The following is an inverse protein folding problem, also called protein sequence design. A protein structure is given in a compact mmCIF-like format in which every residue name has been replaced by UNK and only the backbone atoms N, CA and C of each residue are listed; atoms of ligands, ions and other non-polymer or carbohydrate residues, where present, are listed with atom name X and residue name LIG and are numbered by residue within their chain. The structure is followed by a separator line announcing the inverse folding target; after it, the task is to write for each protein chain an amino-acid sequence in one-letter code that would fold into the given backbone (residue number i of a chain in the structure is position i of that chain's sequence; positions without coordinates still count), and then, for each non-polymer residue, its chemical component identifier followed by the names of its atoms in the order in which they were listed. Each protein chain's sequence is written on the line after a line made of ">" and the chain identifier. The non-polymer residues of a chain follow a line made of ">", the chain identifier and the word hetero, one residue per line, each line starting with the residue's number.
data_IF_254030446466
#
_entry.id   IF_254030446466
#
_cell.length_a   1.000
_cell.length_b   1.000
_cell.length_c   1.000
_cell.angle_alpha   90.00
_cell.angle_beta   90.00
_cell.angle_gamma   90.00
#
_symmetry.space_group_name_H-M   'P 1'
#
loop_
_entity.id
_entity.type
_entity.pdbx_description
1 polymer ?
#
# COMPACT_ATOMS: atom_id res chain seq x y z
N UNK A 1 -3.38 -25.15 37.00
CA UNK A 1 -3.47 -25.74 36.02
C UNK A 1 -3.55 -24.39 35.38
N UNK A 2 -2.59 -24.02 34.17
CA UNK A 2 -2.65 -23.06 32.99
C UNK A 2 -3.24 -24.21 32.07
N UNK A 3 -4.55 -23.61 31.48
CA UNK A 3 -5.61 -23.49 30.35
C UNK A 3 -4.28 -23.62 29.34
N UNK A 4 -4.89 -24.45 28.26
CA UNK A 4 -4.18 -24.49 26.69
C UNK A 4 -4.46 -23.17 26.05
N UNK A 5 -3.40 -22.03 25.90
CA UNK A 5 -3.12 -21.46 25.29
C UNK A 5 -3.61 -21.86 23.92
N UNK A 6 -5.32 -20.98 22.98
CA UNK A 6 -5.27 -21.78 21.49
C UNK A 6 -4.12 -21.32 21.12
N UNK A 7 -4.28 -22.54 19.71
CA UNK A 7 -2.75 -22.49 18.93
C UNK A 7 -3.17 -21.29 18.38
N UNK A 8 -2.01 -20.36 18.64
CA UNK A 8 -2.02 -18.88 17.87
C UNK A 8 -2.13 -19.52 16.17
N UNK A 9 -3.28 -19.02 15.22
CA UNK A 9 -3.63 -19.48 14.02
C UNK A 9 -3.41 -18.01 13.23
N UNK A 10 -1.48 -17.47 13.35
CA UNK A 10 -1.69 -17.00 12.34
C UNK A 10 -1.17 -17.66 10.84
N UNK A 11 -1.62 -16.68 9.86
CA UNK A 11 -1.23 -17.37 8.52
C UNK A 11 0.70 -16.96 8.06
N UNK A 12 1.37 -18.38 7.97
CA UNK A 12 2.40 -17.91 7.84
C UNK A 12 3.06 -17.85 6.41
N UNK A 13 3.45 -16.86 6.09
CA UNK A 13 3.81 -16.58 4.34
C UNK A 13 5.81 -16.45 4.87
N UNK A 14 5.58 -16.98 2.98
CA UNK A 14 7.63 -16.70 2.90
C UNK A 14 7.81 -14.93 2.96
N UNK A 15 7.26 -14.17 2.34
CA UNK A 15 7.27 -12.84 2.34
C UNK A 15 6.14 -12.25 2.21
N UNK A 16 6.67 -10.81 2.97
CA UNK A 16 5.28 -9.60 3.48
C UNK A 16 5.79 -8.52 2.31
N UNK A 17 5.51 -7.86 1.63
CA UNK A 17 5.25 -6.19 1.40
C UNK A 17 4.43 -5.33 1.74
N UNK A 18 4.68 -4.43 2.76
CA UNK A 18 3.79 -3.29 2.49
C UNK A 18 4.27 -1.79 2.52
N UNK A 19 3.70 -0.89 1.67
CA UNK A 19 3.73 -0.03 1.66
C UNK A 19 3.04 1.06 1.89
N UNK A 20 3.28 2.09 1.65
CA UNK A 20 2.22 3.80 2.34
C UNK A 20 1.08 3.48 3.28
N UNK A 21 2.01 3.20 4.39
CA UNK A 21 1.15 3.33 5.62
C UNK A 21 0.91 4.82 6.18
N UNK A 22 2.17 5.60 6.06
CA UNK A 22 1.81 7.07 6.69
C UNK A 22 1.35 7.01 7.70
N UNK A 23 2.05 6.53 8.84
CA UNK A 23 2.32 6.41 9.85
C UNK A 23 2.88 8.00 10.23
N UNK A 24 2.02 8.42 11.48
CA UNK A 24 1.99 10.10 11.72
C UNK A 24 1.06 10.89 10.94
N UNK A 25 -0.29 10.14 10.18
CA UNK A 25 -1.41 11.07 9.90
C UNK A 25 -3.08 10.49 10.47
N UNK A 26 -3.70 11.21 10.34
CA UNK A 26 -4.88 10.56 10.80
C UNK A 26 -5.68 9.48 9.86
N UNK A 27 -5.21 9.15 8.51
CA UNK A 27 -5.75 8.86 7.70
C UNK A 27 -5.43 7.56 7.79
N UNK A 28 -4.26 7.01 8.33
CA UNK A 28 -3.73 5.82 8.22
C UNK A 28 -4.67 4.50 8.98
N UNK A 29 -4.72 3.60 8.22
CA UNK A 29 -5.26 2.65 8.71
C UNK A 29 -4.52 1.90 10.13
N UNK A 30 -4.18 2.43 11.06
CA UNK A 30 -3.28 1.57 11.59
C UNK A 30 -3.38 0.27 12.54
N UNK A 31 -4.87 0.83 13.01
CA UNK A 31 -6.17 -0.53 13.27
C UNK A 31 -5.02 -1.64 12.50
N UNK A 32 -6.00 -1.84 11.03
CA UNK A 32 -5.58 -3.07 10.08
C UNK A 32 -4.71 -3.53 10.10
N UNK A 33 -3.70 -2.50 10.05
CA UNK A 33 -2.00 -2.82 9.61
C UNK A 33 -2.10 -3.78 11.07
N UNK A 34 -2.26 -2.73 12.06
CA UNK A 34 -2.29 -3.78 13.19
C UNK A 34 -2.56 -5.54 13.57
N UNK A 35 -3.62 -5.29 13.13
CA UNK A 35 -4.41 -6.51 13.05
C UNK A 35 -3.92 -7.53 12.03
N UNK A 36 -3.72 -7.13 10.98
CA UNK A 36 -2.99 -7.70 9.88
C UNK A 36 -1.36 -7.95 10.51
N UNK A 37 -0.46 -7.66 10.93
CA UNK A 37 1.16 -8.13 11.57
C UNK A 37 0.33 -9.23 12.84
N UNK A 38 -0.45 -8.79 13.60
CA UNK A 38 -1.10 -9.86 14.98
C UNK A 38 -1.09 -10.86 13.97
N UNK A 39 -1.93 -11.09 12.74
CA UNK A 39 -2.75 -12.31 12.80
C UNK A 39 -1.71 -13.22 11.67
N UNK A 40 -0.57 -12.64 10.74
CA UNK A 40 0.51 -12.83 9.93
C UNK A 40 1.80 -13.36 10.30
N UNK A 41 2.58 -14.23 9.71
CA UNK A 41 4.43 -14.09 10.26
C UNK A 41 4.45 -14.59 8.95
N UNK A 42 6.27 -14.05 8.91
CA UNK A 42 6.66 -14.49 7.80
C UNK A 42 8.09 -14.77 7.85
N UNK A 43 9.11 -15.01 6.90
CA UNK A 43 10.48 -14.76 6.35
C UNK A 43 11.18 -13.84 6.44
N UNK A 44 10.80 -12.92 5.41
CA UNK A 44 10.55 -11.75 4.62
C UNK A 44 10.11 -10.49 4.84
N UNK A 45 10.12 -9.73 5.77
CA UNK A 45 9.13 -8.58 5.62
C UNK A 45 9.45 -7.21 4.98
N UNK A 46 8.71 -7.03 3.60
CA UNK A 46 9.72 -5.58 3.12
C UNK A 46 8.49 -4.22 3.47
N UNK A 47 9.63 -3.09 3.87
CA UNK A 47 8.68 -2.31 3.99
C UNK A 47 9.21 -1.24 3.12
N UNK A 48 8.31 -1.27 1.97
CA UNK A 48 8.51 -0.78 0.84
C UNK A 48 7.84 0.87 0.23
N UNK A 49 8.35 2.15 1.80
CA UNK A 49 8.39 2.92 1.87
C UNK A 49 7.48 4.16 1.93
N UNK A 50 6.98 5.04 2.73
CA UNK A 50 6.32 5.89 3.05
C UNK A 50 5.36 5.41 4.18
N UNK A 51 6.53 4.52 4.88
CA UNK A 51 6.06 4.26 6.34
C UNK A 51 5.47 4.75 7.44
N UNK A 52 6.66 6.23 7.78
CA UNK A 52 6.13 7.14 8.26
C UNK A 52 6.14 8.29 7.64
N UNK A 53 5.16 9.06 7.84
CA UNK A 53 4.58 10.55 6.66
C UNK A 53 5.82 11.52 7.84
N UNK A 54 7.09 11.08 7.32
CA UNK A 54 7.70 12.55 7.80
C UNK A 54 7.27 14.26 7.70
N UNK A 55 6.75 13.79 6.54
CA UNK A 55 6.41 15.41 5.92
C UNK A 55 5.24 15.57 6.21
N UNK A 56 4.21 15.67 7.01
CA UNK A 56 2.92 15.31 8.14
C UNK A 56 3.33 15.95 9.63
N UNK A 57 4.24 14.88 9.45
CA UNK A 57 5.11 15.21 11.15
C UNK A 57 5.98 16.45 11.41
N UNK A 58 6.47 16.54 10.83
CA UNK A 58 7.32 17.97 10.29
C UNK A 58 6.10 19.17 10.27
N UNK A 59 4.84 19.13 9.69
CA UNK A 59 4.00 20.42 10.09
C UNK A 59 2.93 20.23 11.37
N UNK A 60 2.60 19.28 12.03
CA UNK A 60 1.55 18.55 12.92
C UNK A 60 1.75 17.20 13.27
N UNK A 61 2.24 17.53 14.59
CA UNK A 61 2.73 16.19 15.29
C UNK A 61 1.30 15.40 15.56
N UNK A 62 1.06 14.33 15.12
CA UNK A 62 -0.61 13.19 15.63
C UNK A 62 1.06 12.25 15.69
N UNK A 63 0.52 10.95 16.33
CA UNK A 63 0.63 10.08 16.98
C UNK A 63 0.05 9.43 18.04
N UNK A 64 -0.39 8.45 17.68
CA UNK A 64 -1.69 7.67 18.87
C UNK A 64 -1.29 5.96 19.08
N UNK A 65 -1.76 5.28 20.07
CA UNK A 65 -1.23 4.25 20.32
C UNK A 65 -1.25 3.19 19.23
N UNK A 66 -2.09 3.22 18.30
CA UNK A 66 -2.15 2.49 17.46
C UNK A 66 -1.15 2.27 16.34
N UNK A 67 -0.30 3.66 15.86
CA UNK A 67 1.14 3.30 15.51
C UNK A 67 2.07 2.91 16.02
N UNK A 68 2.14 3.75 17.61
CA UNK A 68 3.13 2.85 18.31
C UNK A 68 2.71 1.03 18.45
N UNK A 69 1.67 0.57 18.27
CA UNK A 69 1.78 -1.29 18.32
C UNK A 69 1.82 -1.64 17.39
N UNK A 70 1.87 -0.42 15.47
CA UNK A 70 2.37 -1.03 14.44
C UNK A 70 3.50 -1.42 14.51
N UNK A 71 4.51 -0.05 14.74
CA UNK A 71 6.18 -0.12 15.04
C UNK A 71 6.37 -1.18 16.59
N UNK A 72 5.54 -1.29 17.21
CA UNK A 72 5.94 -2.95 18.07
C UNK A 72 6.07 -4.07 17.80
N UNK A 73 4.89 -4.14 17.16
CA UNK A 73 4.74 -5.69 16.03
C UNK A 73 5.58 -5.71 15.01
N UNK A 74 6.21 -4.69 14.21
CA UNK A 74 7.25 -4.83 13.41
C UNK A 74 8.70 -5.19 14.08
N UNK A 75 9.07 -4.36 15.04
CA UNK A 75 9.82 -4.64 15.96
C UNK A 75 9.64 -5.68 16.44
N UNK A 76 8.83 -6.58 16.94
CA UNK A 76 8.53 -7.78 17.59
C UNK A 76 9.21 -9.20 16.23
N UNK A 77 8.27 -8.70 15.32
CA UNK A 77 9.02 -9.87 13.94
C UNK A 77 10.24 -10.12 13.91
N UNK A 78 11.00 -8.45 13.77
CA UNK A 78 12.23 -8.19 13.39
C UNK A 78 13.47 -9.57 14.69
N UNK A 79 13.04 -9.06 15.86
CA UNK A 79 13.30 -10.10 16.93
C UNK A 79 12.76 -11.26 16.99
N UNK A 80 12.05 -11.85 16.48
CA UNK A 80 11.57 -13.22 16.30
C UNK A 80 11.90 -13.90 14.89
N UNK A 81 13.07 -13.24 14.47
CA UNK A 81 13.99 -14.15 13.33
C UNK A 81 13.72 -13.38 11.71
N UNK A 82 12.16 -13.04 11.42
CA UNK A 82 11.84 -12.00 10.63
C UNK A 82 13.55 -11.62 10.11
N UNK A 83 13.65 -11.39 9.09
CA UNK A 83 14.61 -10.29 7.87
C UNK A 83 13.53 -9.43 7.41
N UNK A 84 14.00 -7.90 8.19
CA UNK A 84 12.91 -6.73 7.65
C UNK A 84 13.61 -5.98 6.98
N UNK A 85 13.53 -5.46 5.93
CA UNK A 85 13.93 -4.81 4.83
C UNK A 85 12.96 -3.46 5.07
N UNK A 86 13.22 -2.09 5.11
CA UNK A 86 13.32 -1.15 5.25
C UNK A 86 13.72 -0.25 4.00
N UNK A 87 12.99 0.12 2.66
CA UNK A 87 13.16 1.00 1.91
C UNK A 87 12.42 1.94 2.06
N UNK A 88 12.85 3.25 2.07
CA UNK A 88 12.79 4.96 2.16
C UNK A 88 12.14 5.16 1.14
N UNK A 89 10.57 6.10 1.04
CA UNK A 89 9.87 6.55 0.25
C UNK A 89 10.28 7.81 -0.10
N UNK A 90 9.29 8.62 -0.43
CA UNK A 90 9.56 10.19 -0.53
C UNK A 90 8.93 10.79 1.22
N UNK A 91 8.02 10.39 1.73
CA UNK A 91 7.50 10.89 2.92
C UNK A 91 8.06 10.68 4.18
N UNK A 92 8.86 9.38 3.89
CA UNK A 92 10.35 9.34 4.66
C UNK A 92 11.86 9.30 4.57
N UNK A 93 11.96 10.33 3.08
CA UNK A 93 13.20 10.56 2.42
C UNK A 93 13.86 10.73 3.80
N UNK A 94 13.58 11.41 5.06
CA UNK A 94 15.02 12.00 5.73
C UNK A 94 15.89 10.39 6.64
N UNK A 95 15.41 9.25 6.17
CA UNK A 95 16.05 8.21 5.97
C UNK A 95 17.31 7.60 4.87
N UNK A 96 17.42 8.56 3.78
CA UNK A 96 17.86 8.27 2.71
C UNK A 96 19.33 8.63 2.89
N UNK A 97 19.39 9.57 3.91
CA UNK A 97 21.06 10.29 4.77
C UNK A 97 21.57 9.40 5.38
N UNK A 98 20.96 8.05 5.57
CA UNK A 98 21.80 7.30 6.20
C UNK A 98 21.83 6.06 5.47
N UNK A 99 21.57 5.76 4.34
CA UNK A 99 21.59 4.89 3.46
C UNK A 99 23.27 4.33 3.45
N UNK A 100 24.13 5.24 2.96
CA UNK A 100 25.77 4.98 2.24
C UNK A 100 26.21 4.04 4.06
N UNK A 101 25.83 4.17 5.08
CA UNK A 101 25.89 3.98 6.37
C UNK A 101 25.62 2.41 6.70
N UNK A 102 25.08 2.41 5.35
CA UNK A 102 24.54 0.62 5.62
C UNK A 102 23.51 -0.29 7.29
N UNK A 103 23.16 1.01 7.28
CA UNK A 103 22.61 0.63 8.72
C UNK A 103 21.74 -0.61 8.90
N UNK A 104 21.57 -1.24 9.81
CA UNK A 104 20.85 -2.21 10.89
C UNK A 104 20.54 -1.52 11.84
N UNK A 105 19.37 -1.38 12.93
CA UNK A 105 19.32 -1.44 13.69
C UNK A 105 17.87 -2.05 14.15
N UNK A 106 17.92 -2.43 15.25
CA UNK A 106 17.20 -3.55 16.01
C UNK A 106 16.65 -4.73 14.85
N UNK A 107 17.48 -4.90 13.96
CA UNK A 107 17.13 -6.08 13.09
C UNK A 107 16.55 -5.64 11.80
N UNK A 108 16.55 -4.00 11.86
CA UNK A 108 15.39 -4.10 10.28
C UNK A 108 16.91 -3.00 9.99
N UNK A 109 17.19 -3.46 8.23
CA UNK A 109 17.95 -3.36 7.42
C UNK A 109 17.73 -1.85 6.39
N UNK A 110 18.27 -0.78 6.50
CA UNK A 110 17.93 0.11 5.73
C UNK A 110 18.84 -0.08 4.45
N UNK A 111 17.68 0.04 3.55
CA UNK A 111 18.33 -0.10 1.88
C UNK A 111 17.40 0.82 1.32
N UNK A 112 18.37 1.48 0.04
CA UNK A 112 17.36 1.84 -1.21
C UNK A 112 16.24 1.05 -2.01
N UNK A 113 16.79 0.00 -2.26
CA UNK A 113 16.06 -0.60 -2.59
C UNK A 113 16.59 -2.47 -2.51
N UNK A 114 16.05 -3.33 -2.79
CA UNK A 114 16.03 -4.96 -2.50
C UNK A 114 16.07 -5.76 -3.93
N UNK A 115 16.34 -7.16 -3.87
CA UNK A 115 16.19 -7.87 -4.71
C UNK A 115 15.41 -9.03 -3.87
N UNK A 116 14.27 -9.14 -3.94
CA UNK A 116 13.86 -10.33 -3.75
C UNK A 116 13.32 -11.64 -4.56
N UNK A 117 14.37 -12.53 -3.89
CA UNK A 117 14.04 -14.12 -4.15
C UNK A 117 12.66 -15.41 -4.40
N UNK A 118 12.26 -14.80 -5.29
CA UNK A 118 10.98 -15.99 -5.35
C UNK A 118 11.37 -17.49 -4.66
N UNK A 119 10.52 -18.38 -3.94
CA UNK A 119 10.71 -19.47 -4.41
C UNK A 119 10.15 -20.49 -5.38
N UNK A 120 9.42 -19.84 -6.70
CA UNK A 120 9.27 -19.77 -7.57
C UNK A 120 11.00 -19.45 -8.58
N UNK A 121 11.81 -19.43 -7.95
CA UNK A 121 13.28 -18.50 -8.91
C UNK A 121 13.43 -17.25 -9.29
N UNK A 122 12.15 -16.83 -9.77
CA UNK A 122 12.04 -15.21 -9.98
C UNK A 122 13.05 -14.10 -9.12
N UNK A 123 13.51 -13.61 -10.20
CA UNK A 123 14.37 -12.32 -9.38
C UNK A 123 13.36 -11.10 -9.36
N UNK A 124 12.90 -10.46 -8.12
CA UNK A 124 11.75 -9.12 -8.10
C UNK A 124 12.73 -8.14 -7.75
N UNK A 125 12.92 -6.98 -8.22
CA UNK A 125 12.88 -5.51 -8.17
C UNK A 125 12.30 -4.84 -7.27
N UNK A 126 12.88 -5.05 -6.10
CA UNK A 126 12.00 -4.19 -4.35
C UNK A 126 12.27 -2.70 -4.47
N UNK A 127 11.13 -1.83 -4.52
CA UNK A 127 11.82 -0.21 -4.69
C UNK A 127 10.20 0.46 -4.33
N UNK A 128 10.49 1.82 -4.04
CA UNK A 128 9.29 2.74 -3.86
C UNK A 128 8.51 3.10 -4.50
N UNK A 129 9.44 3.55 -6.18
CA UNK A 129 9.03 3.93 -7.06
C UNK A 129 8.52 5.15 -7.62
N UNK A 130 8.75 6.32 -6.31
CA UNK A 130 8.72 7.94 -6.55
C UNK A 130 9.57 8.28 -7.03
N UNK A 131 11.18 7.80 -7.67
CA UNK A 131 12.01 8.35 -8.33
C UNK A 131 11.70 8.37 -9.92
N UNK A 132 10.25 7.59 -10.24
CA UNK A 132 9.23 7.71 -11.64
C UNK A 132 8.20 8.40 -11.53
N UNK A 133 8.55 9.53 -10.41
CA UNK A 133 7.25 10.19 -10.02
C UNK A 133 6.84 11.53 -11.22
N UNK A 134 7.49 11.50 -12.12
CA UNK A 134 7.57 12.47 -12.77
C UNK A 134 5.79 12.87 -13.39
N UNK A 135 4.94 12.21 -13.05
CA UNK A 135 3.63 11.79 -13.61
C UNK A 135 2.67 12.02 -12.77
N UNK A 136 2.53 11.37 -11.42
CA UNK A 136 1.62 11.03 -10.68
C UNK A 136 1.16 12.15 -9.63
N UNK A 137 1.20 13.14 -9.70
CA UNK A 137 0.68 14.27 -9.22
C UNK A 137 -1.06 14.17 -9.33
N UNK A 138 -1.43 13.61 -10.27
CA UNK A 138 -3.12 13.22 -10.89
C UNK A 138 -3.50 12.41 -9.97
N UNK A 139 -3.35 11.77 -9.95
CA UNK A 139 -3.81 9.79 -9.45
C UNK A 139 -4.99 10.30 -8.27
N UNK A 140 -4.28 10.73 -7.38
CA UNK A 140 -4.47 11.23 -5.84
C UNK A 140 -5.73 12.18 -5.99
N UNK A 141 -5.99 13.08 -7.03
CA UNK A 141 -7.18 13.33 -7.37
C UNK A 141 -8.23 12.54 -7.51
N UNK A 142 -8.17 11.89 -8.31
CA UNK A 142 -9.38 11.12 -8.85
C UNK A 142 -9.80 9.60 -8.18
N UNK A 143 -9.38 9.41 -7.07
CA UNK A 143 -10.22 8.25 -5.73
C UNK A 143 -11.00 9.55 -5.37
N UNK A 144 -10.98 10.47 -5.14
CA UNK A 144 -11.99 11.27 -4.11
C UNK A 144 -12.63 11.69 -5.13
N UNK A 145 -13.20 11.27 -6.66
CA UNK A 145 -14.39 11.57 -7.04
C UNK A 145 -15.05 9.73 -7.19
N UNK A 146 -15.21 9.28 -6.56
CA UNK A 146 -16.75 8.40 -5.97
C UNK A 146 -17.35 8.78 -7.04
N UNK A 147 -18.52 8.23 -7.11
CA UNK A 147 -19.66 7.79 -7.99
C UNK A 147 -20.60 8.69 -7.77
N UNK A 148 -20.65 9.63 -6.25
CA UNK A 148 -21.61 10.55 -5.47
C UNK A 148 -20.97 11.93 -6.11
N UNK A 149 -19.25 12.21 -5.88
CA UNK A 149 -19.46 13.23 -6.41
C UNK A 149 -19.82 13.10 -8.19
N UNK A 150 -19.31 12.27 -8.78
CA UNK A 150 -20.21 12.58 -10.44
C UNK A 150 -21.47 12.89 -10.26
N UNK A 151 -22.35 12.02 -9.43
CA UNK A 151 -23.74 12.77 -9.39
C UNK A 151 -24.54 14.25 -9.10
N UNK A 152 -23.40 14.55 -8.26
CA UNK A 152 -22.89 15.89 -7.29
C UNK A 152 -22.73 16.77 -8.43
N UNK A 153 -21.57 16.18 -9.32
CA UNK A 153 -21.28 17.24 -10.48
C UNK A 153 -21.93 17.26 -11.74
N UNK A 154 -22.71 16.44 -12.09
CA UNK A 154 -23.22 16.80 -12.91
C UNK A 154 -24.54 17.51 -12.27
N UNK A 155 -25.20 17.56 -11.68
CA UNK A 155 -26.27 18.42 -10.93
C UNK A 155 -26.00 20.02 -10.59
N UNK A 156 -24.74 19.93 -9.96
CA UNK A 156 -23.96 21.60 -10.20
C UNK A 156 -23.91 21.86 -11.88
N UNK A 157 -23.40 21.38 -12.31
CA UNK A 157 -23.18 21.41 -13.80
C UNK A 157 -23.98 22.14 -14.53
N UNK A 158 -25.39 21.44 -14.70
CA UNK A 158 -26.32 22.15 -15.26
C UNK A 158 -26.77 23.53 -14.70
N UNK A 159 -26.51 23.72 -12.93
CA UNK A 159 -26.77 25.13 -12.30
C UNK A 159 -26.00 25.73 -12.71
N UNK A 160 -24.71 25.80 -12.76
CA UNK A 160 -23.57 26.67 -13.28
C UNK A 160 -23.50 26.98 -14.57
N UNK A 161 -23.64 26.35 -15.39
CA UNK A 161 -24.20 26.77 -16.88
C UNK A 161 -25.40 27.54 -17.00
N UNK A 162 -26.28 27.42 -16.27
CA UNK A 162 -26.87 28.78 -16.20
C UNK A 162 -26.83 29.62 -15.83
N UNK A 163 -25.85 29.99 -14.98
CA UNK A 163 -25.36 31.13 -14.62
C UNK A 163 -24.50 31.76 -16.02
N UNK A 164 -23.63 30.99 -16.08
CA UNK A 164 -22.50 31.00 -17.42
C UNK A 164 -23.48 31.89 -18.22
N UNK A 165 -24.43 31.39 -18.67
CA UNK A 165 -25.13 32.00 -20.35
C UNK A 165 -25.80 33.40 -19.83
N UNK A 166 -26.34 33.18 -18.18
CA UNK A 166 -26.89 35.01 -18.03
C UNK A 166 -25.48 35.94 -18.22
N UNK A 167 -24.42 35.44 -17.55
CA UNK A 167 -22.93 35.76 -17.62
C UNK A 167 -22.65 36.53 -19.06
N UNK A 168 -23.26 35.28 -20.43
CA UNK A 168 -22.62 35.81 -21.19
C UNK A 168 -21.29 35.13 -21.32
N UNK A 169 -21.08 34.05 -20.75
CA UNK A 169 -19.47 32.83 -21.18
C UNK A 169 -20.22 31.47 -21.81
N UNK A 170 -19.15 30.97 -23.01
CA UNK A 170 -19.75 29.73 -23.71
C UNK A 170 -20.66 28.87 -22.80
N UNK A 171 -21.08 27.59 -23.15
CA UNK A 171 -21.15 26.52 -22.18
C UNK A 171 -19.81 25.95 -22.24
N UNK A 172 -19.81 25.41 -20.58
CA UNK A 172 -18.48 24.22 -20.16
C UNK A 172 -19.48 23.30 -19.47
N UNK A 173 -18.64 21.96 -20.12
CA UNK A 173 -19.25 20.77 -19.75
C UNK A 173 -18.32 19.99 -18.59
N UNK A 174 -18.18 20.00 -17.32
CA UNK A 174 -18.09 19.19 -15.82
C UNK A 174 -17.87 18.02 -16.57
N UNK A 175 -18.42 17.36 -17.10
CA UNK A 175 -18.47 15.73 -17.12
C UNK A 175 -17.10 15.54 -18.29
N UNK A 176 -16.76 16.72 -19.21
CA UNK A 176 -16.06 16.42 -20.03
C UNK A 176 -14.22 16.96 -19.59
N UNK A 177 -14.67 17.34 -18.86
CA UNK A 177 -13.24 17.91 -17.95
C UNK A 177 -13.09 16.86 -16.64
N UNK A 178 -14.14 16.20 -16.50
CA UNK A 178 -13.79 14.96 -15.28
C UNK A 178 -13.30 14.06 -16.43
N UNK A 179 -13.76 14.26 -17.88
CA UNK A 179 -13.31 12.81 -18.16
C UNK A 179 -11.79 12.62 -18.63
N UNK A 180 -11.57 14.20 -19.02
CA UNK A 180 -10.07 14.14 -18.87
C UNK A 180 -9.18 13.75 -18.25
N UNK A 181 -9.80 14.57 -16.99
CA UNK A 181 -8.86 14.20 -15.80
C UNK A 181 -8.94 12.97 -15.49
N UNK A 182 -9.59 11.96 -15.83
CA UNK A 182 -9.48 10.35 -15.73
C UNK A 182 -8.72 9.95 -16.52
N UNK A 183 -8.82 10.07 -17.88
CA UNK A 183 -7.94 9.90 -18.73
C UNK A 183 -6.49 9.97 -18.91
N UNK A 184 -5.87 11.44 -18.40
CA UNK A 184 -4.67 11.59 -17.73
C UNK A 184 -4.15 11.00 -16.66
N UNK A 185 -4.85 10.50 -15.67
CA UNK A 185 -4.60 10.14 -14.54
C UNK A 185 -4.22 9.11 -15.12
N UNK A 186 -5.19 7.82 -15.91
CA UNK A 186 -4.86 6.32 -16.58
C UNK A 186 -3.49 6.42 -17.41
N UNK A 187 -3.71 7.36 -18.07
CA UNK A 187 -2.33 7.61 -18.88
C UNK A 187 -0.84 8.07 -17.59
N UNK A 188 -0.95 8.16 -16.69
CA UNK A 188 0.03 8.92 -15.75
C UNK A 188 0.27 7.37 -15.61
N UNK A 189 -0.94 6.59 -14.66
CA UNK A 189 -0.45 5.32 -14.22
C UNK A 189 0.49 4.13 -15.03
N UNK A 190 -0.77 4.52 -16.11
CA UNK A 190 0.07 3.18 -17.36
C UNK A 190 2.02 3.62 -17.56
N UNK A 191 1.83 5.07 -17.52
CA UNK A 191 3.94 5.20 -17.88
C UNK A 191 4.85 5.16 -16.75
N UNK A 192 3.95 5.22 -15.32
CA UNK A 192 4.40 4.85 -14.34
C UNK A 192 5.11 3.54 -13.78
N UNK A 193 3.89 2.62 -14.69
CA UNK A 193 4.10 0.60 -14.58
C UNK A 193 5.25 0.68 -15.60
N UNK A 194 5.12 1.25 -16.60
CA UNK A 194 5.75 1.22 -17.76
C UNK A 194 7.44 1.63 -17.66
N UNK A 195 7.74 2.59 -16.81
CA UNK A 195 9.17 3.18 -16.69
C UNK A 195 9.67 1.99 -15.57
N UNK A 196 8.40 1.77 -14.50
CA UNK A 196 9.08 0.67 -13.87
C UNK A 196 9.84 -0.36 -14.16
N UNK A 197 8.67 -1.24 -15.09
CA UNK A 197 9.09 -2.53 -15.73
C UNK A 197 10.48 -2.18 -16.89
N UNK A 198 10.29 -1.41 -17.37
CA UNK A 198 11.39 -1.24 -18.49
C UNK A 198 12.75 -0.87 -17.58
N UNK A 199 12.74 -0.23 -16.04
CA UNK A 199 13.90 -0.52 -15.06
C UNK A 199 14.13 -2.12 -14.81
N UNK A 200 13.00 -2.92 -14.22
CA UNK A 200 13.36 -3.90 -14.28
C UNK A 200 13.51 -4.76 -15.25
N UNK A 201 13.31 -4.88 -16.51
CA UNK A 201 14.14 -5.43 -17.57
C UNK A 201 15.10 -5.35 -17.97
N UNK A 202 15.53 -3.98 -18.09
CA UNK A 202 17.00 -3.18 -18.09
C UNK A 202 18.23 -4.13 -17.31
N UNK A 203 17.94 -3.91 -16.13
CA UNK A 203 18.20 -4.81 -15.10
C UNK A 203 18.40 -5.82 -15.16
N UNK A 204 17.55 -6.54 -16.05
CA UNK A 204 17.83 -8.16 -15.90
C UNK A 204 16.73 -9.24 -14.82
N UNK A 205 15.71 -8.45 -13.94
CA UNK A 205 14.84 -9.23 -13.19
C UNK A 205 13.61 -9.07 -13.80
N UNK A 206 12.96 -10.52 -13.36
CA UNK A 206 12.10 -11.10 -13.65
C UNK A 206 10.49 -9.96 -13.35
N UNK A 207 10.59 -9.76 -12.32
CA UNK A 207 9.74 -8.14 -12.27
C UNK A 207 9.86 -7.20 -11.24
N UNK A 208 9.20 -6.57 -10.64
CA UNK A 208 9.28 -5.34 -9.84
C UNK A 208 8.00 -5.09 -8.86
N UNK A 209 8.34 -4.79 -7.26
CA UNK A 209 7.49 -5.03 -6.73
C UNK A 209 7.78 -3.28 -5.70
N UNK A 210 6.73 -2.44 -6.13
CA UNK A 210 6.65 -1.31 -5.76
C UNK A 210 5.47 -0.90 -5.22
N UNK A 211 5.49 0.59 -4.55
CA UNK A 211 4.61 0.87 -3.69
C UNK A 211 3.66 2.54 -4.54
N UNK A 212 3.52 3.94 -3.66
CA UNK A 212 3.82 4.91 -3.91
C UNK A 212 2.30 5.60 -4.85
N UNK A 213 2.19 4.82 -5.46
CA UNK A 213 0.62 5.35 -6.52
C UNK A 213 -0.47 5.23 -5.94
N UNK A 214 -0.62 4.18 -4.65
CA UNK A 214 -1.54 3.77 -3.83
C UNK A 214 -2.48 3.01 -5.04
N UNK A 215 -2.32 2.28 -5.72
CA UNK A 215 -3.58 1.26 -6.61
C UNK A 215 -2.69 0.21 -6.87
N UNK A 216 -3.37 -0.78 -5.45
CA UNK A 216 -2.54 -2.18 -5.64
C UNK A 216 -3.26 -3.08 -6.87
N UNK A 217 -2.05 -3.74 -7.61
CA UNK A 217 -2.29 -4.03 -8.92
C UNK A 217 -1.02 -5.31 -8.94
N UNK A 218 -1.67 -5.94 -9.87
CA UNK A 218 -0.99 -6.99 -10.12
C UNK A 218 -0.74 -7.95 -11.49
N UNK A 219 0.31 -7.12 -12.48
CA UNK A 219 -0.22 -7.73 -13.69
C UNK A 219 1.68 -8.05 -14.52
N UNK A 220 1.47 -8.39 -15.82
CA UNK A 220 2.63 -8.79 -16.68
C UNK A 220 2.79 -7.21 -17.80
N UNK A 221 3.74 -6.71 -17.98
CA UNK A 221 3.62 -4.94 -18.34
C UNK A 221 4.89 -5.33 -19.25
N UNK A 222 5.02 -5.57 -20.77
CA UNK A 222 5.62 -5.99 -21.48
C UNK A 222 6.70 -7.27 -21.20
N UNK A 223 5.90 -8.63 -20.65
CA UNK A 223 7.09 -9.38 -20.28
C UNK A 223 7.82 -9.42 -18.91
N UNK A 224 7.54 -8.13 -17.96
CA UNK A 224 7.85 -7.91 -16.62
C UNK A 224 6.22 -8.33 -15.93
N UNK A 225 6.98 -8.77 -14.36
CA UNK A 225 5.22 -9.03 -13.83
C UNK A 225 5.93 -7.55 -12.87
N UNK A 226 4.92 -6.62 -13.37
CA UNK A 226 4.50 -5.40 -12.16
C UNK A 226 3.64 -5.54 -10.88
N UNK A 227 4.02 -5.13 -9.74
CA UNK A 227 3.05 -5.49 -8.56
C UNK A 227 3.06 -4.08 -7.80
N UNK A 228 2.06 -3.75 -7.55
CA UNK A 228 2.18 -2.64 -6.51
C UNK A 228 1.61 -2.99 -5.73
N UNK A 229 1.92 -2.83 -4.22
CA UNK A 229 1.21 -3.78 -2.88
C UNK A 229 -0.08 -2.94 -2.16
N UNK A 230 -0.11 -1.61 -2.67
CA UNK A 230 -1.17 -0.73 -2.36
C UNK A 230 -1.34 0.51 -1.09
N UNK A 231 -1.84 0.29 0.00
CA UNK A 231 -1.63 0.98 0.55
C UNK A 231 -2.51 0.67 2.06
N UNK A 232 -2.09 1.21 3.15
CA UNK A 232 -2.89 1.06 4.44
C UNK A 232 -3.53 2.48 4.73
N UNK A 233 -4.06 3.13 3.85
CA UNK A 233 -5.22 4.24 4.03
C UNK A 233 -6.21 4.22 3.81
N UNK A 234 -6.49 3.95 2.45
CA UNK A 234 -7.55 3.43 1.92
C UNK A 234 -8.29 2.05 1.19
N UNK A 235 -6.77 1.49 0.34
CA UNK A 235 -7.13 -0.18 0.17
C UNK A 235 -6.63 -1.00 1.33
N UNK A 236 -5.86 -0.52 2.24
CA UNK A 236 -5.49 -2.01 3.26
C UNK A 236 -5.02 -3.31 2.63
N UNK A 237 -3.99 -3.32 1.22
CA UNK A 237 -3.88 -3.99 1.17
C UNK A 237 -2.40 -4.77 1.37
N UNK A 238 -1.97 -5.52 1.04
CA UNK A 238 -0.59 -6.13 1.02
C UNK A 238 0.16 -7.20 0.24
N UNK A 239 1.30 -7.18 -0.54
CA UNK A 239 1.34 -8.40 -1.34
C UNK A 239 1.64 -9.27 -0.20
N UNK A 240 1.70 -10.78 -0.66
CA UNK A 240 2.39 -11.94 0.46
C UNK A 240 2.69 -13.01 -0.91
N UNK A 241 3.68 -13.87 -0.52
CA UNK A 241 4.56 -14.36 -0.66
C UNK A 241 4.68 -16.00 0.07
N UNK A 242 3.53 -16.96 -0.30
CA UNK A 242 3.00 -18.03 -0.17
C UNK A 242 4.44 -19.20 0.03
N UNK A 243 4.75 -20.04 1.02
CA UNK A 243 6.03 -21.03 0.35
C UNK A 243 6.09 -21.89 -0.73
N UNK A 244 4.72 -21.71 -1.70
CA UNK A 244 4.97 -22.81 -2.55
C UNK A 244 5.39 -21.39 -3.88
N UNK A 245 5.62 -20.32 -3.40
CA UNK A 245 6.03 -19.09 -4.61
C UNK A 245 4.80 -18.18 -5.10
N UNK A 246 3.48 -18.87 -4.92
CA UNK A 246 2.25 -18.05 -5.18
C UNK A 246 2.81 -16.54 -4.38
N UNK A 247 2.70 -15.74 -5.30
CA UNK A 247 2.35 -14.06 -5.00
C UNK A 247 0.48 -13.63 -5.12
N UNK A 248 0.53 -13.05 -3.83
CA UNK A 248 -0.97 -12.44 -3.93
C UNK A 248 -1.56 -11.28 -3.65
N UNK A 249 -2.06 -10.57 -4.21
CA UNK A 249 -2.68 -9.38 -3.03
C UNK A 249 -3.80 -9.56 -2.28
N UNK A 250 -3.64 -9.63 -0.97
CA UNK A 250 -4.47 -9.19 -0.05
C UNK A 250 -4.80 -7.95 0.22
N UNK A 251 -5.70 -8.39 0.13
CA UNK A 251 -7.40 -7.01 0.37
C UNK A 251 -7.54 -7.32 2.16
N UNK A 252 -7.17 -7.10 3.10
CA UNK A 252 -7.44 -6.91 4.38
C UNK A 252 -8.45 -6.16 4.82
N UNK A 253 -9.12 -5.30 4.52
CA UNK A 253 -10.22 -4.46 4.61
C UNK A 253 -11.86 -5.33 3.96
N UNK A 254 -11.49 -6.20 2.86
CA UNK A 254 -12.66 -6.68 2.55
C UNK A 254 -12.46 -8.32 3.24
N UNK A 255 -11.35 -9.32 3.79
CA UNK A 255 -11.16 -9.99 4.36
C UNK A 255 -12.03 -9.92 6.18
N UNK A 256 -11.99 -8.48 6.81
CA UNK A 256 -12.28 -8.44 7.74
C UNK A 256 -14.08 -7.59 7.28
N UNK A 257 -14.32 -7.34 6.46
CA UNK A 257 -15.67 -7.37 6.24
C UNK A 257 -16.35 -8.47 6.22
N UNK A 258 -16.12 -9.59 5.60
CA UNK A 258 -16.44 -11.11 5.66
C UNK A 258 -16.71 -11.73 6.68
N UNK A 259 -15.41 -11.48 7.93
CA UNK A 259 -15.61 -11.77 8.98
C UNK A 259 -16.56 -10.94 10.21
N UNK A 260 -16.71 -10.16 9.99
CA UNK A 260 -18.42 -9.14 10.51
C UNK A 260 -19.22 -10.04 10.79
N UNK A 261 -19.48 -10.74 9.16
CA UNK A 261 -20.54 -11.50 8.94
C UNK A 261 -21.13 -12.92 8.82
N UNK A 262 -19.51 -13.28 9.28
CA UNK A 262 -19.59 -14.55 9.55
C UNK A 262 -20.17 -15.12 10.88
N UNK A 263 -21.16 -15.68 10.96
CA UNK A 263 -22.09 -16.26 11.68
C UNK A 263 -20.93 -16.79 13.01
N UNK A 264 -21.41 -16.63 14.25
CA UNK A 264 -20.22 -16.71 15.41
C UNK A 264 -20.79 -18.21 15.64
N UNK A 265 -20.57 -19.36 15.67
CA UNK A 265 -20.04 -20.58 15.53
C UNK A 265 -20.66 -20.67 17.46
N UNK A 266 -21.70 -20.47 17.78
CA UNK A 266 -22.69 -20.57 19.30
C UNK A 266 -21.80 -21.95 19.94
N UNK A 267 -20.56 -22.01 20.54
CA UNK A 267 -19.74 -23.26 21.21
C UNK A 267 -21.35 -23.94 21.39
N UNK A 268 -22.22 -24.98 21.14
CA UNK A 268 -22.51 -26.09 21.98
C UNK A 268 -22.46 -26.55 23.36
N UNK A 269 -23.13 -26.17 24.09
CA UNK A 269 -23.44 -26.58 25.61
C UNK A 269 -22.20 -27.67 25.87
N UNK A 270 -21.45 -28.22 26.71
CA UNK A 270 -21.25 -29.70 26.52
C UNK A 270 -21.90 -30.07 27.77
N UNK A 271 -22.63 -31.15 27.16
CA UNK A 271 -24.01 -32.08 27.82
C UNK A 271 -22.60 -32.84 28.67
N UNK A 272 -22.95 -32.67 30.17
CA UNK A 272 -22.75 -33.23 31.31
C UNK A 272 -22.87 -34.99 31.13
#
# INVERSE_FOLDING_TARGET
>A
MNAPSSPDTRTNYRSVFISDTHLGTRGCRSDFLADFLRRTSCQHLYLVGDIIDGWRLRKSWYWDDSHDEVLRLILRQARGGTEVTYIPGNHDEMFRQWLPLGLEIAGIRLRREAVHLTAAGKRLLVMHGDEFDSVVRYAKFLALLGDWAYAVALAFNRYFNAIRRRLGYPYWSLSQWLKRQVKEAVKAIDRFESALANEARRRGFDGVVCGHIHHAEMREVDGVLYINDGDWVESCTALVEHHDGRLELVDWAALNRLSFFAPRRIAEPATA
#
